data_IF_921903627803
#
_entry.id   IF_921903627803
#
_cell.length_a   1.000
_cell.length_b   1.000
_cell.length_c   1.000
_cell.angle_alpha   90.00
_cell.angle_beta   90.00
_cell.angle_gamma   90.00
#
_symmetry.space_group_name_H-M   'P 1'
#
loop_
_entity.id
_entity.type
_entity.pdbx_description
1 polymer ?
#
# COMPACT_ATOMS: atom_id res chain seq x y z
N UNK A 1 42.73 -2.22 -37.10
CA UNK A 1 43.21 -2.61 -36.10
C UNK A 1 42.40 -2.82 -34.89
N UNK A 2 41.86 -3.69 -34.33
CA UNK A 2 40.95 -4.02 -33.52
C UNK A 2 41.57 -3.50 -31.60
N UNK A 3 41.70 -2.55 -31.18
CA UNK A 3 42.15 -2.67 -29.78
C UNK A 3 41.64 -3.54 -28.78
N UNK A 4 42.54 -4.92 -28.26
CA UNK A 4 41.90 -5.44 -27.05
C UNK A 4 41.57 -4.83 -26.28
N UNK A 5 40.66 -4.63 -26.04
CA UNK A 5 40.07 -4.18 -24.45
C UNK A 5 40.75 -4.61 -23.52
N UNK A 6 41.31 -4.06 -21.69
CA UNK A 6 42.05 -4.78 -20.87
C UNK A 6 40.83 -5.48 -20.06
N UNK A 7 41.06 -6.82 -20.25
CA UNK A 7 40.47 -7.54 -19.02
C UNK A 7 40.65 -7.12 -17.26
N UNK A 8 39.81 -6.51 -17.22
CA UNK A 8 39.84 -6.18 -15.67
C UNK A 8 40.51 -7.60 -15.03
N UNK A 9 41.48 -7.30 -13.86
CA UNK A 9 41.63 -8.03 -13.15
C UNK A 9 40.50 -9.14 -11.63
N UNK A 10 40.48 -10.12 -11.41
CA UNK A 10 39.76 -10.51 -10.87
C UNK A 10 39.48 -9.25 -9.41
N UNK A 11 40.84 -9.05 -9.01
CA UNK A 11 40.65 -8.11 -7.64
C UNK A 11 40.02 -6.75 -7.89
N UNK A 12 39.61 -6.49 -9.68
CA UNK A 12 39.34 -5.30 -9.94
C UNK A 12 38.00 -5.68 -9.61
N UNK A 13 37.95 -6.45 -9.92
CA UNK A 13 35.77 -7.04 -10.17
C UNK A 13 35.28 -7.30 -8.69
N UNK A 14 36.34 -7.85 -7.78
CA UNK A 14 35.72 -7.99 -6.31
C UNK A 14 35.79 -6.54 -5.93
N UNK A 15 36.56 -5.85 -6.13
CA UNK A 15 36.64 -4.25 -5.73
C UNK A 15 35.23 -3.84 -6.06
N UNK A 16 35.07 -3.79 -7.75
CA UNK A 16 33.68 -3.32 -7.84
C UNK A 16 31.99 -3.57 -7.51
N UNK A 17 32.41 -5.10 -7.20
CA UNK A 17 31.21 -5.93 -6.52
C UNK A 17 31.42 -5.19 -5.01
N UNK A 18 32.06 -4.85 -4.22
CA UNK A 18 32.24 -4.90 -3.28
C UNK A 18 31.46 -3.39 -2.81
N UNK A 19 32.49 -1.99 -3.97
CA UNK A 19 31.51 -0.88 -4.61
C UNK A 19 30.15 -0.93 -4.09
N UNK A 20 29.79 -1.83 -5.21
CA UNK A 20 28.59 -2.69 -5.51
C UNK A 20 27.48 -2.37 -4.20
N UNK A 21 27.89 -3.14 -3.22
CA UNK A 21 27.59 -3.53 -2.21
C UNK A 21 27.58 -2.45 -0.70
N UNK A 22 28.72 -1.74 -0.88
CA UNK A 22 28.41 -0.49 -0.03
C UNK A 22 27.84 0.61 -0.46
N UNK A 23 27.60 0.84 -1.81
CA UNK A 23 26.42 1.70 -2.24
C UNK A 23 25.13 1.27 -1.99
N UNK A 24 24.51 0.22 -1.46
CA UNK A 24 23.60 -0.78 -1.15
C UNK A 24 23.11 -0.24 0.49
N UNK A 25 24.04 0.48 0.76
CA UNK A 25 24.72 0.63 2.57
C UNK A 25 23.82 2.04 3.29
N UNK A 26 22.42 2.29 2.81
CA UNK A 26 21.83 3.45 3.58
C UNK A 26 20.39 2.18 3.76
N UNK A 27 20.34 2.03 4.94
CA UNK A 27 18.74 1.06 4.77
C UNK A 27 17.66 2.35 5.78
N UNK A 28 18.36 3.40 5.86
CA UNK A 28 17.90 4.23 7.11
C UNK A 28 16.25 4.88 6.43
N UNK A 29 16.59 5.18 5.29
CA UNK A 29 15.24 6.04 4.63
C UNK A 29 14.09 5.32 3.77
N UNK A 30 14.77 3.77 3.20
CA UNK A 30 13.52 3.20 2.47
C UNK A 30 12.83 2.15 3.95
N UNK A 31 13.90 1.56 4.42
CA UNK A 31 12.50 0.99 5.64
C UNK A 31 11.88 1.95 6.35
N UNK A 32 12.42 3.34 6.74
CA UNK A 32 11.27 4.34 7.41
C UNK A 32 10.09 4.44 6.12
N UNK A 33 10.35 4.88 4.93
CA UNK A 33 9.22 4.67 4.12
C UNK A 33 8.54 3.42 4.33
N UNK A 34 8.88 1.93 4.41
CA UNK A 34 8.14 0.69 4.25
C UNK A 34 7.20 1.00 5.26
N UNK A 35 7.99 0.99 7.03
CA UNK A 35 7.65 1.23 7.92
C UNK A 35 5.81 2.20 8.02
N UNK A 36 6.11 3.41 6.91
CA UNK A 36 5.05 4.17 7.39
C UNK A 36 4.05 3.93 6.77
N UNK A 37 4.49 3.34 5.29
CA UNK A 37 3.72 2.70 4.15
C UNK A 37 2.62 1.16 4.91
N UNK A 38 3.01 0.57 5.67
CA UNK A 38 2.73 -0.39 6.25
C UNK A 38 1.48 0.15 7.14
N UNK A 39 1.75 1.28 8.00
CA UNK A 39 1.17 1.82 9.00
C UNK A 39 -0.14 2.43 8.74
N UNK A 40 -0.16 2.98 7.47
CA UNK A 40 -0.89 3.63 7.16
C UNK A 40 -1.80 2.80 5.76
N UNK A 41 -1.74 1.83 5.76
CA UNK A 41 -2.11 0.70 5.11
C UNK A 41 -3.31 0.24 6.10
N UNK A 42 -2.53 -0.18 7.20
CA UNK A 42 -3.02 -0.99 8.11
C UNK A 42 -4.45 -0.31 8.98
N UNK A 43 -4.06 1.31 9.16
CA UNK A 43 -4.76 2.29 9.08
C UNK A 43 -6.16 2.60 8.49
N UNK A 44 -5.97 2.26 7.51
CA UNK A 44 -6.59 2.35 6.01
C UNK A 44 -7.49 0.95 6.31
N UNK A 45 -7.07 0.16 6.61
CA UNK A 45 -7.93 -1.39 6.87
C UNK A 45 -8.95 -1.58 7.64
N UNK A 46 -8.27 -0.60 9.04
CA UNK A 46 -9.33 -0.66 10.18
C UNK A 46 -10.46 0.53 9.58
N UNK A 47 -10.50 2.14 8.81
CA UNK A 47 -11.57 2.50 8.24
C UNK A 47 -12.09 1.75 7.24
N UNK A 48 -11.46 0.90 6.30
CA UNK A 48 -12.60 -0.30 5.31
C UNK A 48 -13.60 -0.95 6.12
N UNK A 49 -12.78 -1.96 7.23
CA UNK A 49 -13.81 -2.46 8.40
C UNK A 49 -14.59 -2.10 8.97
N UNK A 50 -14.41 -0.28 9.34
CA UNK A 50 -15.70 0.25 10.67
C UNK A 50 -16.59 0.61 8.98
N UNK A 51 -16.35 0.67 7.63
CA UNK A 51 -17.49 1.18 6.69
C UNK A 51 -17.95 -0.11 6.12
N UNK A 52 -17.43 -1.09 5.86
CA UNK A 52 -18.23 -2.38 5.89
C UNK A 52 -19.42 -2.55 7.06
N UNK A 53 -18.68 -2.74 8.55
CA UNK A 53 -19.93 -2.80 9.50
C UNK A 53 -21.23 -1.50 9.29
N UNK A 54 -20.64 -0.36 9.06
CA UNK A 54 -21.56 0.58 8.63
C UNK A 54 -22.76 0.06 7.50
N UNK A 55 -22.04 -0.81 6.58
CA UNK A 55 -23.07 -0.89 5.45
C UNK A 55 -24.22 -2.51 6.09
N UNK A 56 -23.80 -2.67 6.99
CA UNK A 56 -24.91 -4.31 7.32
C UNK A 56 -25.51 -3.40 8.14
N UNK A 57 -25.39 -2.36 9.25
CA UNK A 57 -26.71 -1.76 9.90
C UNK A 57 -27.68 -0.78 8.69
N UNK A 58 -27.18 -0.86 7.45
CA UNK A 58 -27.97 0.08 6.63
C UNK A 58 -29.23 -0.24 6.33
N UNK A 59 -30.61 0.56 5.74
CA UNK A 59 -31.32 -0.12 5.46
C UNK A 59 -31.06 -0.66 3.88
N UNK A 60 -31.58 -1.89 3.70
CA UNK A 60 -31.43 -2.53 2.41
C UNK A 60 -30.39 -3.06 2.21
N UNK A 61 -29.30 -3.42 3.50
CA UNK A 61 -28.10 -4.72 3.19
C UNK A 61 -28.36 -5.38 2.73
N UNK A 62 -29.49 -6.75 2.99
CA UNK A 62 -29.73 -8.14 3.21
C UNK A 62 -30.35 -8.36 1.65
N UNK A 63 -30.13 -8.97 1.31
CA UNK A 63 -30.76 -9.51 0.10
C UNK A 63 -30.12 -9.95 -1.00
N UNK A 64 -30.51 -10.99 -2.34
CA UNK A 64 -30.37 -12.10 -2.78
C UNK A 64 -29.32 -10.76 -3.90
N UNK A 65 -30.10 -9.97 -4.58
CA UNK A 65 -29.65 -8.83 -5.09
C UNK A 65 -28.80 -7.27 -4.91
N UNK A 66 -28.51 -7.35 -3.72
CA UNK A 66 -27.90 -6.25 -3.11
C UNK A 66 -26.38 -6.23 -3.54
N UNK A 67 -26.38 -5.03 -4.00
CA UNK A 67 -24.28 -5.17 -4.52
C UNK A 67 -23.95 -4.03 -3.14
N UNK A 68 -22.41 -4.18 -3.25
CA UNK A 68 -21.71 -3.40 -2.50
C UNK A 68 -22.15 -2.08 -2.72
N UNK A 69 -22.43 -1.44 -2.10
CA UNK A 69 -22.16 0.30 -2.15
C UNK A 69 -20.76 0.81 -1.94
N UNK A 70 -20.72 1.68 -2.69
CA UNK A 70 -19.46 2.82 -3.33
C UNK A 70 -19.11 3.57 -2.04
N UNK A 71 -18.29 4.13 -1.31
CA UNK A 71 -17.88 4.59 -0.29
C UNK A 71 -18.64 5.83 0.17
N UNK A 72 -18.72 7.03 -1.02
CA UNK A 72 -19.56 7.98 -1.32
C UNK A 72 -20.68 7.60 -0.96
N UNK A 73 -21.16 6.43 -1.93
CA UNK A 73 -23.01 6.13 -1.61
C UNK A 73 -23.50 5.70 -0.27
N UNK A 74 -22.59 5.10 0.47
CA UNK A 74 -22.79 4.48 1.72
C UNK A 74 -22.86 5.39 3.19
N UNK A 75 -21.80 6.61 2.68
CA UNK A 75 -22.15 7.57 3.19
C UNK A 75 -23.17 8.42 3.27
N UNK A 76 -23.82 8.95 2.37
CA UNK A 76 -24.63 9.45 1.83
C UNK A 76 -26.49 8.75 2.18
N UNK A 77 -26.61 7.30 2.04
CA UNK A 77 -27.52 6.77 2.69
C UNK A 77 -27.35 6.47 3.92
N UNK A 78 -26.35 6.40 4.81
CA UNK A 78 -26.34 6.88 6.34
C UNK A 78 -26.87 8.20 6.76
N UNK A 79 -26.05 9.06 5.86
CA UNK A 79 -26.84 10.62 6.70
C UNK A 79 -28.29 10.69 6.21
N UNK A 80 -28.75 10.14 5.14
CA UNK A 80 -30.37 10.26 5.34
C UNK A 80 -30.84 9.53 5.78
N UNK A 81 -30.89 8.70 6.04
CA UNK A 81 -31.30 7.26 7.58
C UNK A 81 -31.73 7.95 8.43
N UNK A 82 -30.39 8.31 8.86
CA UNK A 82 -30.65 9.26 10.83
C UNK A 82 -31.15 10.29 10.48
N UNK A 83 -31.44 11.14 9.38
CA UNK A 83 -32.21 12.10 8.83
C UNK A 83 -33.88 11.55 8.67
N UNK A 84 -34.18 10.13 8.54
CA UNK A 84 -35.81 9.67 8.43
C UNK A 84 -35.97 9.46 9.71
N UNK A 85 -35.26 8.83 10.49
CA UNK A 85 -35.12 8.21 12.24
C UNK A 85 -35.31 9.24 13.18
N UNK A 86 -35.21 10.75 12.60
CA UNK A 86 -35.42 12.08 13.83
C UNK A 86 -36.97 13.04 13.05
#
# INVERSE_FOLDING_TARGET
GGGSRPRLSKEDLDNLQQQQEEQLGEPCGQELRLKINSRERMRMQDLNVAMDGLREVMPYAHGPSVRKLSKIATLLLARNYILMLN
#
